data_IF_785824267561
#
_entry.id   IF_785824267561
#
_cell.length_a   1.000
_cell.length_b   1.000
_cell.length_c   1.000
_cell.angle_alpha   90.00
_cell.angle_beta   90.00
_cell.angle_gamma   90.00
#
_symmetry.space_group_name_H-M   'P 1'
#
loop_
_entity.id
_entity.type
_entity.pdbx_description
1 polymer ?
#
# COMPACT_ATOMS: atom_id res chain seq x y z
N UNK A 1 -13.70 -31.30 -1.36
CA UNK A 1 -14.04 -30.25 -2.34
C UNK A 1 -13.66 -29.20 -1.71
N UNK A 2 -12.21 -28.48 -2.53
CA UNK A 2 -11.07 -27.95 -1.65
C UNK A 2 -12.01 -26.34 -1.49
N UNK A 3 -11.90 -25.66 -0.44
CA UNK A 3 -12.68 -24.38 -0.15
C UNK A 3 -11.83 -23.51 -1.03
N UNK A 4 -12.30 -23.24 -2.04
CA UNK A 4 -11.70 -21.70 -2.44
C UNK A 4 -11.93 -20.57 -1.46
N UNK A 5 -10.72 -20.09 -1.44
CA UNK A 5 -10.49 -19.17 -0.71
C UNK A 5 -11.07 -18.11 -1.71
N UNK A 6 -12.07 -17.25 -0.94
CA UNK A 6 -12.52 -16.23 -1.58
C UNK A 6 -11.17 -15.27 -1.63
N UNK A 7 -10.82 -15.31 -2.65
CA UNK A 7 -9.85 -14.15 -3.56
C UNK A 7 -10.40 -13.05 -3.43
N UNK A 8 -9.91 -12.16 -2.03
CA UNK A 8 -10.32 -10.73 -1.98
C UNK A 8 -9.96 -9.80 -3.51
N UNK A 9 -10.42 -8.89 -4.06
CA UNK A 9 -10.33 -8.30 -5.64
C UNK A 9 -9.62 -7.53 -4.63
N UNK A 10 -8.98 -6.68 -6.13
CA UNK A 10 -7.67 -5.51 -6.08
C UNK A 10 -8.21 -4.28 -5.55
N UNK A 11 -9.67 -3.77 -5.77
CA UNK A 11 -10.45 -2.67 -5.17
C UNK A 11 -10.24 -2.94 -3.91
N UNK A 12 -10.92 -4.44 -3.24
CA UNK A 12 -11.21 -4.26 -1.61
C UNK A 12 -10.25 -4.45 -1.12
N UNK A 13 -8.93 -4.91 -1.39
CA UNK A 13 -7.49 -4.88 -1.20
C UNK A 13 -6.83 -3.39 -1.06
N UNK A 14 -7.22 -2.46 -1.87
CA UNK A 14 -6.56 -1.06 -2.03
C UNK A 14 -7.09 -0.56 -0.89
N UNK A 15 -8.59 -0.67 -0.70
CA UNK A 15 -10.02 0.30 0.45
C UNK A 15 -9.76 -0.19 1.57
N UNK A 16 -9.06 -1.35 1.66
CA UNK A 16 -8.87 -2.14 2.86
C UNK A 16 -7.60 -1.36 3.74
N UNK A 17 -6.22 -1.30 2.94
CA UNK A 17 -5.12 -0.66 3.24
C UNK A 17 -5.33 0.70 3.44
N UNK A 18 -6.05 1.60 2.49
CA UNK A 18 -6.88 2.93 3.01
C UNK A 18 -7.22 3.23 4.09
N UNK A 19 -8.30 1.94 4.52
CA UNK A 19 -8.87 2.26 5.77
C UNK A 19 -8.44 1.76 6.97
N UNK A 20 -7.16 1.00 7.11
CA UNK A 20 -6.03 0.42 7.79
C UNK A 20 -5.48 2.21 8.17
N UNK A 21 -5.01 2.52 7.58
CA UNK A 21 -3.70 3.69 7.34
C UNK A 21 -4.42 4.94 7.95
N UNK A 22 -5.89 5.17 7.26
CA UNK A 22 -6.23 6.40 7.61
C UNK A 22 -6.52 6.81 9.08
N UNK A 23 -6.88 5.94 10.47
CA UNK A 23 -6.39 6.28 11.46
C UNK A 23 -4.82 6.98 12.37
N UNK A 24 -3.93 6.67 11.23
CA UNK A 24 -2.97 6.51 11.79
C UNK A 24 -2.14 7.74 10.89
N UNK A 25 -2.95 8.73 10.48
CA UNK A 25 -2.13 10.29 9.73
C UNK A 25 -3.63 10.93 9.43
N UNK A 26 -2.81 12.47 10.12
CA UNK A 26 -3.91 13.54 10.21
C UNK A 26 -4.03 13.96 8.62
N UNK A 27 -4.09 13.17 7.68
CA UNK A 27 -4.30 13.51 6.11
C UNK A 27 -5.23 12.58 5.31
N UNK A 28 -5.41 12.91 4.11
CA UNK A 28 -6.27 12.10 2.95
C UNK A 28 -5.68 10.95 2.53
N UNK A 29 -5.97 9.72 3.25
CA UNK A 29 -5.40 8.41 2.15
C UNK A 29 -6.23 8.10 0.96
N UNK A 30 -5.32 8.41 0.07
CA UNK A 30 -6.18 8.46 -1.60
C UNK A 30 -5.86 7.24 -2.50
N UNK A 31 -6.49 6.57 -3.29
CA UNK A 31 -6.25 5.91 -4.44
C UNK A 31 -5.90 6.45 -5.76
N UNK A 32 -5.01 6.49 -6.33
CA UNK A 32 -4.64 7.49 -7.52
C UNK A 32 -5.05 6.23 -8.90
N UNK A 33 -4.12 5.22 -8.96
CA UNK A 33 -4.42 4.28 -9.76
C UNK A 33 -5.03 3.22 -9.83
N UNK A 34 -5.73 2.73 -10.26
CA UNK A 34 -6.43 1.35 -10.17
C UNK A 34 -6.65 0.74 -11.66
N UNK A 35 -5.86 -0.03 -12.20
CA UNK A 35 -6.30 -0.88 -13.23
C UNK A 35 -6.49 -1.95 -13.01
N UNK A 36 -6.59 -2.87 -13.63
CA UNK A 36 -7.04 -4.22 -13.51
C UNK A 36 -6.22 -5.32 -12.83
N UNK A 37 -4.78 -4.99 -12.96
CA UNK A 37 -4.01 -5.61 -12.14
C UNK A 37 -3.20 -5.00 -11.17
N UNK A 38 -3.33 -3.67 -10.68
CA UNK A 38 -2.26 -2.89 -9.75
C UNK A 38 -3.36 -1.33 -9.50
N UNK A 39 -3.18 -1.12 -8.39
CA UNK A 39 -3.56 -0.27 -7.41
C UNK A 39 -2.39 0.75 -6.86
N UNK A 40 -2.67 2.09 -6.74
CA UNK A 40 -1.55 3.03 -5.96
C UNK A 40 -1.88 3.70 -4.72
N UNK A 41 -1.81 3.72 -3.55
CA UNK A 41 -2.31 4.15 -2.72
C UNK A 41 -0.83 5.05 -2.48
N UNK A 42 -1.81 6.57 -1.48
CA UNK A 42 -1.01 7.33 -1.45
C UNK A 42 -1.63 8.85 -0.49
N UNK A 43 -0.65 9.53 0.09
CA UNK A 43 -1.22 10.82 1.07
C UNK A 43 -1.09 11.66 0.81
N UNK A 44 -2.18 12.66 1.14
CA UNK A 44 -2.41 13.93 0.38
C UNK A 44 -1.65 14.99 0.49
N UNK A 45 -0.59 14.61 1.44
CA UNK A 45 0.32 16.11 2.02
C UNK A 45 2.07 15.28 1.46
N UNK A 46 2.07 13.85 0.71
CA UNK A 46 3.40 13.48 0.48
C UNK A 46 4.47 13.31 1.52
N UNK A 47 4.09 13.08 2.71
CA UNK A 47 4.23 12.77 3.70
C UNK A 47 4.47 10.77 4.10
N UNK A 48 4.89 10.02 3.66
CA UNK A 48 4.54 8.71 4.11
C UNK A 48 5.18 8.29 5.40
N UNK A 49 4.72 8.55 6.59
CA UNK A 49 5.30 8.10 7.96
C UNK A 49 5.79 6.61 7.49
N UNK A 50 7.37 6.85 7.43
CA UNK A 50 8.16 5.41 7.35
C UNK A 50 7.30 4.71 8.67
N UNK A 51 7.52 5.27 9.87
CA UNK A 51 7.27 4.45 10.89
C UNK A 51 6.06 3.95 11.09
N UNK A 52 5.22 3.90 10.37
CA UNK A 52 4.00 3.17 9.98
C UNK A 52 3.91 1.88 9.25
N UNK A 53 4.91 1.56 8.57
CA UNK A 53 5.48 0.87 7.72
C UNK A 53 6.56 1.54 6.89
N UNK A 54 7.70 0.22 7.04
CA UNK A 54 9.26 0.54 6.33
C UNK A 54 9.58 -1.45 5.88
N UNK A 55 9.70 -1.29 4.45
CA UNK A 55 10.82 -2.50 3.71
C UNK A 55 11.85 -3.06 4.52
N UNK A 56 12.17 -2.38 6.53
CA UNK A 56 12.64 -2.74 7.35
C UNK A 56 14.26 -2.31 6.79
N UNK A 57 15.06 -2.67 8.23
CA UNK A 57 16.68 -2.20 7.79
C UNK A 57 17.01 -3.19 6.15
N UNK A 58 18.04 -2.30 5.79
CA UNK A 58 18.85 -3.45 4.77
C UNK A 58 19.28 -4.26 4.89
N UNK A 59 18.85 -5.49 4.87
CA UNK A 59 19.34 -7.13 4.89
C UNK A 59 17.96 -7.73 5.70
N UNK A 60 17.10 -7.01 6.13
CA UNK A 60 15.76 -7.68 6.73
C UNK A 60 14.72 -7.96 5.49
N UNK A 61 14.38 -9.50 6.07
CA UNK A 61 13.15 -9.85 5.14
C UNK A 61 11.56 -9.59 5.89
N UNK A 62 12.08 -9.04 6.70
CA UNK A 62 10.41 -8.40 7.75
C UNK A 62 10.34 -7.08 7.41
N UNK A 63 9.06 -6.89 7.35
CA UNK A 63 8.67 -4.96 7.41
C UNK A 63 8.71 -5.30 8.82
N UNK A 64 9.23 -3.89 8.95
CA UNK A 64 8.95 -3.10 10.38
C UNK A 64 7.98 -2.34 10.37
N UNK A 65 6.84 -1.79 11.89
CA UNK A 65 5.92 -0.70 11.70
C UNK A 65 4.92 -1.16 12.54
N UNK A 66 3.95 -0.20 12.03
CA UNK A 66 2.33 -0.72 13.10
C UNK A 66 2.21 -1.90 13.14
N UNK A 67 1.99 -3.02 13.96
CA UNK A 67 1.35 -4.19 14.21
C UNK A 67 0.28 -4.77 13.92
N UNK A 68 -0.80 -3.55 13.69
CA UNK A 68 -2.42 -3.64 13.23
C UNK A 68 -1.97 -3.26 12.01
N UNK A 69 -1.13 -2.62 11.00
CA UNK A 69 -0.78 -2.40 9.82
C UNK A 69 -0.41 -3.75 9.39
N UNK A 70 0.42 -4.13 9.91
CA UNK A 70 0.85 -5.18 9.09
C UNK A 70 0.64 -6.47 9.24
N UNK A 71 -0.12 -6.53 10.23
CA UNK A 71 -1.33 -8.16 10.37
C UNK A 71 -2.27 -8.16 9.43
N UNK A 72 -2.93 -6.75 8.48
CA UNK A 72 -3.74 -6.50 7.82
C UNK A 72 -2.94 -6.53 6.79
N UNK A 73 -1.99 -6.05 6.20
CA UNK A 73 -0.84 -6.40 4.71
C UNK A 73 -0.77 -7.91 5.07
N UNK A 74 -0.39 -8.81 5.91
CA UNK A 74 -0.34 -10.45 5.58
C UNK A 74 -1.22 -10.82 5.70
N UNK A 75 -2.37 -10.69 6.29
CA UNK A 75 -4.11 -10.94 5.91
C UNK A 75 -4.01 -10.90 4.17
N UNK A 76 -4.21 -10.15 3.67
CA UNK A 76 -4.49 -9.36 1.90
C UNK A 76 -3.32 -10.49 1.41
N UNK A 77 -1.73 -9.99 1.77
CA UNK A 77 -1.33 -11.17 0.60
C UNK A 77 -1.55 -12.40 0.95
N UNK A 78 -1.56 -13.11 1.98
CA UNK A 78 -1.99 -14.59 1.87
C UNK A 78 -3.54 -14.82 1.09
N UNK A 79 -3.88 -14.05 0.37
CA UNK A 79 -5.17 -14.44 -0.71
C UNK A 79 -4.49 -14.07 -1.79
N UNK A 80 -3.08 -14.10 -2.17
CA UNK A 80 -2.35 -13.86 -3.44
C UNK A 80 -2.34 -12.26 -3.76
N UNK A 81 -2.56 -11.37 -2.87
CA UNK A 81 -2.12 -10.27 -3.67
C UNK A 81 -0.87 -9.25 -2.86
N UNK A 82 0.03 -9.16 -3.92
CA UNK A 82 0.74 -8.22 -3.57
C UNK A 82 0.97 -7.18 -2.74
N UNK A 83 1.68 -6.79 -2.28
CA UNK A 83 2.03 -5.29 -1.38
C UNK A 83 3.22 -4.80 -1.21
N UNK A 84 3.75 -3.36 -1.90
CA UNK A 84 5.14 -3.03 -1.74
C UNK A 84 4.91 -1.56 -1.75
N UNK A 85 5.47 -0.92 -0.79
CA UNK A 85 5.99 0.25 -0.72
C UNK A 85 6.89 0.72 -1.62
N UNK A 86 6.90 1.63 -2.87
CA UNK A 86 7.64 2.10 -3.74
C UNK A 86 7.59 3.64 -3.73
N UNK A 87 8.88 4.36 -4.38
CA UNK A 87 9.04 5.82 -4.33
C UNK A 87 7.51 6.79 -5.70
N UNK A 88 7.89 7.61 -4.76
CA UNK A 88 6.39 8.30 -6.25
C UNK A 88 7.26 8.26 -7.49
N UNK A 89 6.49 8.03 -8.28
CA UNK A 89 7.17 8.39 -10.14
C UNK A 89 6.40 9.31 -10.56
N UNK A 90 7.25 9.91 -11.64
CA UNK A 90 6.40 11.01 -12.71
C UNK A 90 4.95 10.00 -13.19
N UNK A 91 3.94 10.53 -13.35
CA UNK A 91 2.39 10.06 -13.73
C UNK A 91 1.70 9.44 -12.95
N UNK A 92 2.28 9.28 -11.72
CA UNK A 92 1.49 8.08 -10.40
C UNK A 92 0.58 8.70 -9.82
N UNK A 93 -0.07 10.77 -10.68
CA UNK A 93 -1.04 11.43 -10.01
C UNK A 93 -0.80 12.25 -10.85
N UNK A 94 -2.28 13.25 -11.34
CA UNK A 94 -2.25 14.39 -11.74
C UNK A 94 -1.29 15.47 -11.19
N UNK A 95 -0.29 15.71 -11.51
CA UNK A 95 0.29 17.04 -10.34
C UNK A 95 1.62 16.60 -9.50
N UNK A 96 2.23 15.24 -9.41
CA UNK A 96 3.52 14.91 -9.18
C UNK A 96 4.72 15.58 -10.02
N UNK A 97 5.06 16.55 -8.79
CA UNK A 97 6.32 17.17 -9.04
C UNK A 97 7.40 16.50 -8.27
N UNK A 98 8.16 16.02 -9.44
CA UNK A 98 9.99 15.51 -8.97
C UNK A 98 10.25 16.47 -7.91
N UNK A 99 10.49 16.15 -6.70
CA UNK A 99 11.19 17.05 -5.62
C UNK A 99 11.10 16.49 -4.28
N UNK A 100 10.04 15.67 -3.43
CA UNK A 100 10.46 15.09 -2.32
C UNK A 100 10.98 13.95 -1.62
N UNK A 101 12.02 14.44 -1.28
CA UNK A 101 13.20 12.76 -1.01
C UNK A 101 12.35 11.66 -0.07
N UNK A 102 11.05 11.84 0.44
CA UNK A 102 10.61 11.23 1.22
C UNK A 102 8.94 10.47 0.73
N UNK A 103 8.73 10.98 -0.63
CA UNK A 103 7.32 10.92 -0.97
C UNK A 103 7.01 8.99 -1.38
N UNK A 104 6.35 8.74 -0.79
CA UNK A 104 5.99 7.26 -1.11
C UNK A 104 4.75 6.81 -1.73
N UNK A 105 4.15 5.72 -1.90
CA UNK A 105 3.22 4.83 -2.13
C UNK A 105 3.10 3.02 -1.65
N UNK A 106 2.31 2.84 -1.47
CA UNK A 106 2.07 1.55 -1.43
C UNK A 106 1.38 1.10 -2.98
N UNK A 107 1.93 -0.03 -3.57
CA UNK A 107 1.05 -0.46 -4.75
C UNK A 107 0.57 -1.70 -4.23
N UNK A 108 -0.54 -1.92 -4.67
CA UNK A 108 -1.23 -3.12 -4.23
C UNK A 108 -1.17 -3.74 -5.91
N UNK A 109 -0.97 -5.10 -6.01
CA UNK A 109 -0.51 -5.80 -7.55
C UNK A 109 -1.81 -7.17 -7.14
N UNK A 110 -2.67 -7.71 -8.11
CA UNK A 110 -3.57 -8.81 -8.36
C UNK A 110 -2.73 -9.84 -8.63
N UNK A 111 -2.50 -11.20 -8.18
CA UNK A 111 -1.56 -12.11 -9.33
C UNK A 111 -2.68 -11.98 -10.72
N UNK A 112 -1.42 -12.21 -11.88
CA UNK A 112 -1.22 -11.87 -12.91
C UNK A 112 -1.83 -13.34 -13.41
#
# INVERSE_FOLDING_TARGET
MPIQKNKISLAVAAATIQSTLKPFVNQDVCIAKSSEFESSIYFSDNRFPLDLINNGTPGSDQREGEPSILSQISKIEEQGIKIAIKPRQENDETGYQNGMPQDFKIVVTAPA
#
